data_IF_382323876074
#
_entry.id   IF_382323876074
#
_cell.length_a   1.000
_cell.length_b   1.000
_cell.length_c   1.000
_cell.angle_alpha   90.00
_cell.angle_beta   90.00
_cell.angle_gamma   90.00
#
_symmetry.space_group_name_H-M   'P 1'
#
loop_
_entity.id
_entity.type
_entity.pdbx_description
1 polymer ?
#
# COMPACT_ATOMS: atom_id res chain seq x y z
N UNK A 1 13.30 -7.40 -9.15
CA UNK A 1 12.59 -6.64 -8.07
C UNK A 1 10.73 -6.92 -8.89
N UNK A 2 9.93 -7.15 -8.69
CA UNK A 2 8.66 -7.24 -9.41
C UNK A 2 7.66 -6.18 -8.28
N UNK A 3 7.13 -5.32 -9.24
CA UNK A 3 6.04 -3.96 -8.40
C UNK A 3 4.84 -5.02 -8.00
N UNK A 4 4.51 -4.67 -6.53
CA UNK A 4 3.34 -4.84 -6.34
C UNK A 4 2.16 -3.61 -5.78
N UNK A 5 1.58 -3.31 -6.36
CA UNK A 5 0.09 -1.97 -5.84
C UNK A 5 -0.60 -2.56 -5.17
N UNK A 6 -1.37 -1.62 -4.45
CA UNK A 6 -2.77 -1.89 -3.98
C UNK A 6 -3.30 -0.46 -3.76
N UNK A 7 -4.66 -0.35 -4.86
CA UNK A 7 -5.28 0.78 -4.82
C UNK A 7 -6.34 0.49 -3.71
N UNK A 8 -6.38 1.42 -2.63
CA UNK A 8 -7.27 1.31 -1.44
C UNK A 8 -8.12 2.59 -1.15
N UNK A 9 -9.27 1.89 -1.95
CA UNK A 9 -10.54 2.69 -1.68
C UNK A 9 -11.25 3.17 -0.33
N UNK A 10 -11.68 4.04 0.46
CA UNK A 10 -12.42 4.67 1.41
C UNK A 10 -13.56 4.66 1.61
N UNK A 11 -14.39 3.75 1.97
CA UNK A 11 -15.75 3.27 1.69
C UNK A 11 -16.64 4.33 2.34
N UNK A 12 -15.80 4.87 3.94
CA UNK A 12 -16.30 6.09 4.40
C UNK A 12 -15.15 7.31 4.57
N UNK A 13 -15.74 8.44 4.86
CA UNK A 13 -14.96 9.93 5.21
C UNK A 13 -13.54 9.61 6.11
N UNK A 14 -14.04 8.81 7.12
CA UNK A 14 -13.12 8.65 8.30
C UNK A 14 -12.19 7.40 8.28
N UNK A 15 -11.94 6.78 7.30
CA UNK A 15 -11.39 5.45 6.80
C UNK A 15 -10.23 5.90 6.10
N UNK A 16 -10.02 6.98 5.68
CA UNK A 16 -8.78 7.43 4.57
C UNK A 16 -7.70 7.64 5.87
N UNK A 17 -8.38 9.27 6.98
CA UNK A 17 -7.62 9.46 8.17
C UNK A 17 -7.07 8.73 8.77
N UNK A 18 -8.14 7.45 9.08
CA UNK A 18 -7.14 6.21 10.12
C UNK A 18 -6.60 5.93 9.33
N UNK A 19 -6.40 5.27 8.26
CA UNK A 19 -5.18 4.44 7.45
C UNK A 19 -4.17 5.36 7.48
N UNK A 20 -4.01 6.37 7.07
CA UNK A 20 -2.95 7.47 7.18
C UNK A 20 -2.35 7.44 8.54
N UNK A 21 -2.77 7.64 9.45
CA UNK A 21 -2.49 7.53 10.87
C UNK A 21 -1.78 6.27 11.51
N UNK A 22 -2.85 5.30 11.02
CA UNK A 22 -2.07 3.91 11.59
C UNK A 22 -0.78 3.54 11.03
N UNK A 23 -0.83 3.69 9.40
CA UNK A 23 0.37 3.34 8.51
C UNK A 23 1.53 4.60 8.96
N UNK A 24 1.53 5.59 9.68
CA UNK A 24 2.49 6.83 10.12
C UNK A 24 2.92 6.29 11.50
N UNK A 25 1.93 5.38 11.97
CA UNK A 25 2.60 4.38 13.35
C UNK A 25 3.47 3.60 13.16
N UNK A 26 3.61 2.98 11.75
CA UNK A 26 5.19 2.18 11.49
C UNK A 26 6.37 3.40 11.19
N UNK A 27 7.43 2.68 11.83
CA UNK A 27 8.77 3.37 11.06
C UNK A 27 8.23 4.07 9.53
N UNK A 28 8.48 5.22 9.49
CA UNK A 28 8.54 6.00 7.89
C UNK A 28 9.39 6.95 7.73
N UNK A 29 9.53 7.33 6.87
CA UNK A 29 10.37 8.31 6.39
C UNK A 29 9.13 9.12 5.33
N UNK A 30 9.52 10.86 5.65
CA UNK A 30 8.27 11.71 4.56
C UNK A 30 9.11 11.31 3.57
N UNK A 31 8.53 11.77 2.05
CA UNK A 31 9.21 11.90 0.95
C UNK A 31 8.63 13.37 0.25
N UNK A 32 7.27 13.68 0.17
CA UNK A 32 6.85 14.92 0.07
C UNK A 32 5.36 15.15 0.98
N UNK A 33 4.76 16.02 -0.14
CA UNK A 33 3.52 16.44 1.18
C UNK A 33 2.31 15.36 0.97
N UNK A 34 2.28 14.57 0.14
CA UNK A 34 1.32 13.19 -0.60
C UNK A 34 1.66 12.15 0.02
N UNK A 35 3.47 11.81 -0.21
CA UNK A 35 4.16 10.84 -0.03
C UNK A 35 5.10 9.97 0.63
N UNK A 36 4.80 8.98 1.49
CA UNK A 36 6.11 8.26 2.39
C UNK A 36 6.34 7.28 2.46
N UNK A 37 7.55 6.82 2.43
CA UNK A 37 7.90 5.27 2.98
C UNK A 37 7.39 4.90 4.51
N UNK A 38 6.93 3.85 4.73
CA UNK A 38 6.57 3.13 6.10
C UNK A 38 7.17 1.30 5.21
N UNK A 39 8.21 1.30 7.09
CA UNK A 39 8.07 -0.74 7.30
C UNK A 39 6.99 -1.00 7.32
N UNK A 40 5.73 -1.58 6.84
CA UNK A 40 5.05 -2.39 6.96
C UNK A 40 5.53 -3.81 7.42
N UNK A 41 5.14 -4.17 8.85
CA UNK A 41 5.71 -5.59 9.32
C UNK A 41 4.45 -6.78 8.29
N UNK A 42 5.76 -7.85 7.94
CA UNK A 42 5.58 -8.89 6.95
C UNK A 42 5.83 -8.38 5.41
N UNK A 43 5.85 -6.86 5.37
CA UNK A 43 5.84 -6.46 3.39
C UNK A 43 6.70 -6.13 3.48
N UNK A 44 7.52 -4.87 4.15
CA UNK A 44 8.57 -4.19 4.16
C UNK A 44 8.43 -3.12 3.94
N UNK A 45 9.06 -2.08 2.83
CA UNK A 45 9.30 -0.91 2.46
C UNK A 45 8.01 -1.26 1.54
N UNK A 46 7.40 -0.07 2.20
CA UNK A 46 5.64 0.45 1.30
C UNK A 46 6.25 1.83 0.68
N UNK A 47 5.74 2.04 0.15
CA UNK A 47 5.73 3.60 -1.08
C UNK A 47 4.05 3.73 -0.69
N UNK A 48 3.58 4.73 0.33
CA UNK A 48 2.40 4.94 0.62
C UNK A 48 2.42 6.55 -0.39
N UNK A 49 0.70 6.77 -1.07
CA UNK A 49 0.93 7.65 -1.79
C UNK A 49 -1.04 8.13 -1.06
N UNK A 50 -0.76 9.27 -0.77
CA UNK A 50 -2.31 10.03 -0.12
C UNK A 50 -2.87 10.74 -1.38
N UNK A 51 -4.22 10.56 -1.08
CA UNK A 51 -4.89 10.91 -2.81
C UNK A 51 -6.35 10.21 -2.02
N UNK A 52 -7.47 11.13 -3.41
CA UNK A 52 -8.90 10.09 -3.37
C UNK A 52 -8.92 8.97 -3.33
N UNK A 53 -7.24 7.91 -3.80
CA UNK A 53 -7.32 6.78 -3.58
C UNK A 53 -5.96 6.60 -2.57
N UNK A 54 -6.12 5.77 -1.43
CA UNK A 54 -4.66 5.50 -1.11
C UNK A 54 -3.91 4.51 -1.88
N UNK A 55 -2.71 4.80 -2.37
CA UNK A 55 -1.83 3.46 -3.07
C UNK A 55 -0.91 3.19 -2.20
N UNK A 56 -0.63 2.04 -2.36
CA UNK A 56 0.22 1.30 -1.92
C UNK A 56 1.56 0.64 -2.51
N UNK A 57 2.59 0.85 -2.94
CA UNK A 57 3.07 0.49 -3.49
C UNK A 57 4.63 -0.50 -2.76
N UNK A 58 4.83 -1.62 -3.10
CA UNK A 58 5.42 -2.41 -2.65
C UNK A 58 6.85 -3.34 -3.72
N UNK A 59 7.65 -3.27 -3.44
CA UNK A 59 8.90 -4.14 -3.79
C UNK A 59 9.13 -5.54 -3.49
N UNK A 60 8.62 -6.39 -4.25
CA UNK A 60 8.83 -7.69 -4.24
C UNK A 60 10.27 -8.36 -4.37
N UNK A 61 10.83 -9.13 -3.96
CA UNK A 61 12.22 -10.42 -4.71
C UNK A 61 11.90 -10.94 -5.90
N UNK A 62 10.99 -11.61 -5.22
CA UNK A 62 10.66 -13.01 -5.92
C UNK A 62 8.40 -13.25 -6.25
N UNK A 63 8.38 -13.73 -7.04
CA UNK A 63 6.73 -13.89 -7.72
C UNK A 63 6.23 -15.24 -6.49
N UNK A 64 7.28 -15.79 -5.95
CA UNK A 64 6.74 -16.89 -5.20
C UNK A 64 6.24 -15.75 -3.69
N UNK A 65 6.75 -14.84 -3.08
CA UNK A 65 6.35 -14.36 -2.17
C UNK A 65 5.13 -13.14 -2.41
N UNK A 66 4.90 -13.08 -3.46
CA UNK A 66 3.61 -12.06 -4.02
C UNK A 66 2.50 -12.47 -2.79
N UNK A 67 2.04 -13.58 -2.50
CA UNK A 67 0.76 -14.47 -1.94
C UNK A 67 1.23 -13.55 -0.64
N UNK A 68 2.02 -14.31 0.15
CA UNK A 68 2.99 -13.29 1.56
C UNK A 68 2.82 -12.19 1.25
N UNK A 69 3.39 -11.40 0.64
CA UNK A 69 2.98 -9.89 0.86
C UNK A 69 1.65 -9.63 0.74
N UNK A 70 0.71 -10.26 -0.05
CA UNK A 70 -0.66 -9.52 -0.19
C UNK A 70 -1.34 -9.63 0.89
N UNK A 71 -0.95 -11.08 1.68
CA UNK A 71 -1.90 -11.28 2.80
C UNK A 71 -1.58 -10.71 4.14
N UNK A 72 -0.09 -10.34 4.36
CA UNK A 72 0.38 -9.70 5.25
C UNK A 72 -0.03 -7.91 4.80
N UNK A 73 -0.25 -7.35 4.21
CA UNK A 73 -0.83 -5.97 3.68
C UNK A 73 -1.97 -6.45 4.27
N UNK A 74 -3.21 -7.00 3.43
CA UNK A 74 -4.21 -7.17 3.58
C UNK A 74 -4.85 -7.51 5.41
N UNK A 75 -3.83 -8.56 5.74
CA UNK A 75 -4.03 -8.26 7.12
C UNK A 75 -3.43 -7.13 8.05
N UNK A 76 -2.86 -6.13 7.56
CA UNK A 76 -2.37 -4.94 8.41
C UNK A 76 -3.65 -3.79 7.92
N UNK A 77 -3.98 -3.42 6.98
CA UNK A 77 -5.10 -2.65 6.34
C UNK A 77 -6.56 -3.19 7.31
N UNK A 78 -6.60 -4.87 7.30
CA UNK A 78 -8.01 -4.87 7.88
C UNK A 78 -8.25 -4.76 9.18
N UNK A 79 -6.92 -4.93 9.93
CA UNK A 79 -7.01 -5.25 11.14
C UNK A 79 -7.68 -4.37 12.24
N UNK A 80 -8.43 -4.69 13.24
CA UNK A 80 -9.26 -4.33 14.01
C UNK A 80 -11.06 -3.76 13.51
N UNK A 81 -10.69 -4.96 12.79
CA UNK A 81 -12.66 -4.74 11.81
C UNK A 81 -12.24 -3.78 10.78
N UNK A 82 -11.11 -3.20 10.50
CA UNK A 82 -11.41 -2.08 9.72
C UNK A 82 -11.52 -2.47 8.26
N UNK A 83 -11.51 -3.57 7.46
CA UNK A 83 -11.56 -3.97 6.30
C UNK A 83 -13.53 -4.00 5.47
N UNK A 84 -14.32 -3.86 6.54
CA UNK A 84 -16.27 -3.18 5.95
C UNK A 84 -15.78 -2.00 5.06
N UNK A 85 -14.31 -0.80 5.53
CA UNK A 85 -14.82 0.33 5.58
C UNK A 85 -13.45 0.64 3.79
N UNK A 86 -12.91 -0.20 4.04
CA UNK A 86 -12.13 0.01 2.42
C UNK A 86 -12.22 -1.25 1.29
N UNK A 87 -12.05 -0.79 0.27
CA UNK A 87 -12.13 -1.48 -0.87
C UNK A 87 -10.77 -1.81 -1.55
N UNK A 88 -10.46 -2.91 -2.15
CA UNK A 88 -8.93 -2.89 -2.50
C UNK A 88 -8.90 -3.34 -3.34
N UNK A 89 -8.06 -2.92 -4.40
CA UNK A 89 -7.87 -3.69 -5.71
C UNK A 89 -6.22 -3.98 -5.97
N UNK A 90 -5.95 -5.16 -6.22
CA UNK A 90 -4.46 -5.11 -6.59
C UNK A 90 -3.99 -5.39 -7.88
N UNK A 91 -2.95 -4.59 -8.35
CA UNK A 91 -2.34 -4.65 -9.82
C UNK A 91 -0.46 -5.21 -9.31
N UNK A 92 0.16 -6.12 -10.45
CA UNK A 92 1.09 -5.76 -10.68
C UNK A 92 1.25 -4.93 -12.17
N UNK A 93 1.48 -3.26 -11.48
CA UNK A 93 2.20 -2.80 -12.71
C UNK A 93 3.19 -3.03 -13.66
N UNK A 94 2.73 -3.89 -14.90
CA UNK A 94 3.47 -4.43 -15.58
C UNK A 94 4.76 -3.21 -15.94
N UNK A 95 6.02 -3.41 -16.07
CA UNK A 95 6.90 -3.02 -16.27
C UNK A 95 6.63 -2.49 -17.30
N UNK A 96 6.92 -0.74 -17.13
CA UNK A 96 7.11 0.42 -17.82
C UNK A 96 7.46 0.09 -19.58
N UNK A 97 6.60 -0.04 -20.40
CA UNK A 97 6.64 0.15 -21.74
C UNK A 97 7.11 1.77 -21.87
N UNK A 98 8.80 2.01 -21.86
CA UNK A 98 9.30 3.13 -21.93
C UNK A 98 8.97 3.03 -23.40
N UNK A 99 8.36 4.31 -24.27
CA UNK A 99 8.19 4.86 -25.42
C UNK A 99 9.65 6.02 -24.89
N UNK A 100 10.88 5.77 -24.93
CA UNK A 100 11.70 6.58 -24.96
C UNK A 100 11.13 7.24 -26.11
N UNK A 101 10.60 8.87 -26.17
CA UNK A 101 10.76 9.79 -27.24
C UNK A 101 10.33 11.39 -26.24
#
# INVERSE_FOLDING_TARGET
MIPLRADVTPLDALALPVLLRRLRGHRHVQVDAQRFLAIVPGVGSTLVTAGPVLVLDVMTEHRRLLPLVIDALETELRRDGFGERIALRWSTPDIVPVPFR
#
